data_IF_174321400913
#
_entry.id   IF_174321400913
#
_cell.length_a   1.000
_cell.length_b   1.000
_cell.length_c   1.000
_cell.angle_alpha   90.00
_cell.angle_beta   90.00
_cell.angle_gamma   90.00
#
_symmetry.space_group_name_H-M   'P 1'
#
loop_
_entity.id
_entity.type
_entity.pdbx_description
1 polymer ?
#
# COMPACT_ATOMS: atom_id res chain seq x y z
N UNK A 1 -25.48 0.41 33.02
CA UNK A 1 -24.16 0.50 32.65
C UNK A 1 -23.63 -0.79 31.84
N UNK A 2 -23.02 -0.27 30.28
CA UNK A 2 -22.92 -1.40 29.87
C UNK A 2 -21.50 -1.99 30.03
N UNK A 3 -21.07 -3.18 29.93
CA UNK A 3 -19.46 -3.51 29.66
C UNK A 3 -19.47 -4.44 28.68
N UNK A 4 -18.10 -3.85 28.27
CA UNK A 4 -18.08 -4.99 26.89
C UNK A 4 -16.39 -5.09 26.71
N UNK A 5 -16.17 -6.27 26.53
CA UNK A 5 -14.79 -6.86 27.23
C UNK A 5 -14.41 -7.22 25.36
N UNK A 6 -12.71 -6.99 25.57
CA UNK A 6 -12.54 -6.81 23.80
C UNK A 6 -11.21 -7.31 23.78
N UNK A 7 -10.64 -8.50 23.35
CA UNK A 7 -10.01 -9.14 23.41
C UNK A 7 -8.35 -8.30 22.73
N UNK A 8 -7.19 -8.77 22.88
CA UNK A 8 -6.06 -8.27 22.19
C UNK A 8 -6.27 -7.93 20.87
N UNK A 9 -6.14 -6.83 20.49
CA UNK A 9 -6.33 -6.68 19.08
C UNK A 9 -4.01 -6.27 18.50
N UNK A 10 -3.89 -7.07 17.63
CA UNK A 10 -2.28 -6.76 17.44
C UNK A 10 -1.97 -5.29 17.03
N UNK A 11 -2.52 -4.34 16.49
CA UNK A 11 -2.07 -3.04 16.31
C UNK A 11 -3.68 -1.72 16.35
N UNK A 12 -3.06 -0.55 17.19
CA UNK A 12 -3.96 0.69 16.86
C UNK A 12 -4.94 0.67 18.50
N UNK A 13 -4.83 2.09 18.69
CA UNK A 13 -5.36 2.65 19.77
C UNK A 13 -6.63 2.40 20.46
N UNK A 14 -7.27 1.78 20.47
CA UNK A 14 -8.96 1.73 20.93
C UNK A 14 -9.42 2.32 21.57
N UNK A 15 -10.12 3.19 20.60
CA UNK A 15 -11.38 4.23 20.69
C UNK A 15 -12.52 3.96 20.72
N UNK A 16 -13.29 4.00 22.06
CA UNK A 16 -14.68 3.39 21.34
C UNK A 16 -15.42 5.07 21.20
N UNK A 17 -16.14 5.03 20.32
CA UNK A 17 -16.57 6.44 19.75
C UNK A 17 -18.18 6.28 19.00
N UNK A 18 -18.99 6.74 19.93
CA UNK A 18 -20.51 6.91 19.40
C UNK A 18 -20.87 8.04 18.37
N UNK A 19 -22.08 7.93 17.75
CA UNK A 19 -22.29 9.21 16.88
C UNK A 19 -23.21 9.50 17.30
N UNK A 20 -22.87 10.93 17.48
CA UNK A 20 -23.59 11.69 18.32
C UNK A 20 -24.59 12.72 17.66
N UNK A 21 -25.97 12.16 17.50
CA UNK A 21 -26.77 12.88 16.43
C UNK A 21 -27.33 14.36 16.20
N UNK A 22 -26.78 15.75 17.68
CA UNK A 22 -26.84 16.49 18.08
C UNK A 22 -25.74 17.55 17.01
N UNK A 23 -24.06 16.97 17.49
CA UNK A 23 -23.37 17.56 16.57
C UNK A 23 -23.21 17.32 15.72
N UNK A 24 -24.10 16.08 14.73
CA UNK A 24 -23.57 15.09 13.42
C UNK A 24 -22.29 14.75 13.26
N UNK A 25 -21.83 13.93 14.44
CA UNK A 25 -20.31 13.92 14.41
C UNK A 25 -19.47 12.74 15.25
N UNK A 26 -18.68 11.90 15.11
CA UNK A 26 -18.36 11.21 16.37
C UNK A 26 -17.64 11.80 17.54
N UNK A 27 -18.51 11.32 18.69
CA UNK A 27 -17.98 11.97 20.51
C UNK A 27 -16.95 10.82 20.84
N UNK A 28 -16.30 11.15 22.00
CA UNK A 28 -15.72 10.35 22.62
C UNK A 28 -16.17 10.50 23.86
N UNK A 29 -16.86 11.50 24.47
CA UNK A 29 -16.39 12.11 26.04
C UNK A 29 -16.83 11.32 27.01
N UNK A 30 -17.57 10.27 26.54
CA UNK A 30 -18.84 9.60 27.36
C UNK A 30 -18.64 7.86 27.87
N UNK A 31 -17.22 7.46 27.49
CA UNK A 31 -16.41 5.86 27.75
C UNK A 31 -15.76 6.16 28.34
N UNK A 32 -14.69 5.31 29.38
CA UNK A 32 -14.39 5.76 30.23
C UNK A 32 -13.66 3.68 29.54
N UNK A 33 -12.19 4.16 28.97
CA UNK A 33 -11.47 2.65 28.59
C UNK A 33 -10.17 2.64 29.48
N UNK A 34 -10.37 1.85 30.02
CA UNK A 34 -9.54 0.93 31.07
C UNK A 34 -9.20 -0.39 31.05
N UNK A 35 -7.89 -0.50 31.03
CA UNK A 35 -6.97 -2.49 30.71
C UNK A 35 -7.17 -2.97 31.86
N UNK A 36 -7.48 -4.03 31.70
CA UNK A 36 -7.68 -5.06 33.08
C UNK A 36 -7.16 -6.42 32.53
N UNK A 37 -6.04 -7.01 33.40
CA UNK A 37 -5.79 -8.41 32.96
C UNK A 37 -5.39 -8.64 31.19
N UNK A 38 -4.96 -7.63 30.43
CA UNK A 38 -4.36 -7.87 29.10
C UNK A 38 -5.90 -7.55 27.97
N UNK A 39 -7.14 -7.31 28.77
CA UNK A 39 -8.32 -6.88 27.74
C UNK A 39 -8.53 -5.62 27.94
N UNK A 40 -9.25 -4.49 26.92
CA UNK A 40 -9.76 -3.65 27.08
C UNK A 40 -11.33 -3.53 27.56
N UNK A 41 -11.64 -2.86 28.62
CA UNK A 41 -12.68 -3.04 29.35
C UNK A 41 -13.79 -1.49 29.29
N UNK A 42 -14.88 -0.83 28.83
CA UNK A 42 -15.18 -0.14 28.21
C UNK A 42 -16.56 0.16 29.42
N UNK A 43 -16.71 0.89 29.70
CA UNK A 43 -18.01 1.56 30.49
C UNK A 43 -18.29 2.81 30.09
N UNK A 44 -19.76 3.14 29.42
CA UNK A 44 -20.52 4.00 28.86
C UNK A 44 -21.54 4.25 29.98
N UNK A 45 -22.16 5.05 29.86
CA UNK A 45 -23.12 5.78 31.21
C UNK A 45 -24.47 5.87 29.96
N UNK A 46 -24.34 5.26 29.13
CA UNK A 46 -25.44 5.52 28.12
C UNK A 46 -25.53 4.48 26.80
N UNK A 47 -26.77 4.28 26.59
CA UNK A 47 -27.41 3.25 25.57
C UNK A 47 -27.28 3.46 24.65
N UNK A 48 -26.28 3.56 23.67
CA UNK A 48 -26.60 3.89 22.57
C UNK A 48 -25.86 2.93 21.05
N UNK A 49 -26.09 2.23 19.71
CA UNK A 49 -25.19 1.66 18.89
C UNK A 49 -23.94 2.11 19.02
N UNK A 50 -22.91 1.50 19.66
CA UNK A 50 -21.56 1.82 19.19
C UNK A 50 -20.85 0.99 18.36
N UNK A 51 -19.89 1.57 17.91
CA UNK A 51 -19.39 1.35 16.52
C UNK A 51 -17.70 1.15 17.17
N UNK A 52 -17.37 0.38 17.43
CA UNK A 52 -15.90 0.20 17.35
C UNK A 52 -14.64 0.77 16.67
N UNK A 53 -14.41 1.60 16.75
CA UNK A 53 -13.41 2.15 15.99
C UNK A 53 -11.83 2.10 16.24
N UNK A 54 -11.36 1.21 15.73
CA UNK A 54 -9.87 0.61 15.63
C UNK A 54 -9.13 1.98 15.29
N UNK A 55 -8.76 3.34 16.01
CA UNK A 55 -7.92 4.10 15.37
C UNK A 55 -6.74 3.64 15.09
N UNK A 56 -6.18 3.44 14.03
CA UNK A 56 -5.18 2.62 13.28
C UNK A 56 -4.13 4.30 13.94
N UNK A 57 -3.02 3.23 14.59
CA UNK A 57 -1.84 4.42 15.11
C UNK A 57 -1.07 4.53 13.98
N UNK A 58 -0.72 5.82 14.23
CA UNK A 58 0.88 5.88 12.80
C UNK A 58 1.50 5.64 13.31
N UNK A 59 2.14 5.12 14.76
CA UNK A 59 2.83 5.04 14.73
C UNK A 59 3.67 3.88 15.71
N UNK A 60 2.40 2.61 15.26
CA UNK A 60 2.83 1.39 15.37
C UNK A 60 4.30 0.57 15.15
N UNK A 61 5.18 0.97 15.76
CA UNK A 61 6.63 0.36 15.92
C UNK A 61 6.98 -0.64 14.79
N UNK A 62 5.57 -2.00 14.90
CA UNK A 62 5.49 -2.80 13.53
C UNK A 62 5.60 -2.21 12.52
N UNK A 63 4.77 -1.21 12.12
CA UNK A 63 4.50 -0.33 10.84
C UNK A 63 5.55 0.49 10.33
N UNK A 64 6.22 1.04 11.76
CA UNK A 64 7.53 2.08 11.70
C UNK A 64 8.54 1.24 11.96
N UNK A 65 8.30 0.41 11.57
CA UNK A 65 10.05 -0.78 11.56
C UNK A 65 10.85 0.17 10.70
N UNK A 66 11.75 0.79 10.82
CA UNK A 66 12.99 1.01 10.01
C UNK A 66 13.77 -0.12 9.21
N UNK A 67 13.31 -0.90 8.92
CA UNK A 67 14.38 -1.94 8.85
C UNK A 67 13.01 -2.63 7.89
N UNK A 68 11.72 -2.73 8.14
CA UNK A 68 10.77 -3.22 6.93
C UNK A 68 10.65 -1.96 6.03
N UNK A 69 10.88 -0.54 6.32
CA UNK A 69 11.03 0.66 5.44
C UNK A 69 12.04 0.47 4.59
N UNK A 70 13.21 -0.21 4.85
CA UNK A 70 14.58 0.02 4.44
C UNK A 70 14.63 -1.11 3.12
N UNK A 71 14.20 -2.57 3.70
CA UNK A 71 13.72 -3.63 2.94
C UNK A 71 12.43 -3.57 1.92
N UNK A 72 11.90 -2.56 1.91
CA UNK A 72 10.98 -2.22 1.12
C UNK A 72 11.55 -1.78 0.00
N UNK A 73 12.28 -0.54 -0.33
CA UNK A 73 12.93 0.37 -0.64
C UNK A 73 14.12 0.21 -1.37
N UNK A 74 13.91 -1.19 -1.16
CA UNK A 74 15.20 -2.22 -1.49
C UNK A 74 14.92 -2.92 -2.22
N UNK A 75 13.89 -3.41 -1.80
CA UNK A 75 13.06 -4.37 -3.00
C UNK A 75 12.21 -3.22 -4.17
N UNK A 76 11.80 -2.51 -3.78
CA UNK A 76 11.14 -1.93 -5.21
C UNK A 76 12.06 -1.42 -6.01
N UNK A 77 12.80 -0.15 -5.50
CA UNK A 77 14.38 0.41 -5.90
C UNK A 77 14.90 -1.01 -7.19
N UNK A 78 14.94 -2.08 -6.46
CA UNK A 78 15.93 -3.06 -7.42
C UNK A 78 14.65 -3.91 -8.52
N UNK A 79 13.53 -3.87 -8.09
CA UNK A 79 12.43 -4.53 -8.74
C UNK A 79 12.24 -3.10 -10.13
N UNK A 80 11.93 -2.01 -9.76
CA UNK A 80 12.03 -0.47 -10.52
C UNK A 80 13.01 -1.00 -11.74
N UNK A 81 14.95 -1.11 -10.90
CA UNK A 81 15.48 -0.92 -12.16
C UNK A 81 15.46 -2.24 -12.80
N UNK A 82 15.04 -3.44 -12.33
CA UNK A 82 15.08 -4.59 -13.36
C UNK A 82 13.86 -4.42 -14.55
N UNK A 83 13.04 -3.97 -13.82
CA UNK A 83 11.76 -3.70 -14.79
C UNK A 83 12.28 -2.86 -15.96
N UNK A 84 12.67 -1.63 -15.56
CA UNK A 84 13.03 -0.38 -16.81
C UNK A 84 13.87 -1.16 -17.90
N UNK A 85 15.44 -1.85 -17.12
CA UNK A 85 16.14 -2.66 -18.57
C UNK A 85 14.99 -3.86 -19.04
N UNK A 86 14.14 -4.61 -18.76
CA UNK A 86 13.50 -5.47 -19.29
C UNK A 86 12.44 -4.69 -20.64
N UNK A 87 11.69 -3.35 -19.95
CA UNK A 87 11.13 -2.58 -21.13
C UNK A 87 11.44 -1.86 -21.71
N UNK A 88 13.05 -1.43 -21.29
CA UNK A 88 13.96 -0.80 -22.98
C UNK A 88 14.42 -2.18 -23.89
N UNK A 89 14.94 -3.38 -23.63
CA UNK A 89 14.80 -4.52 -24.37
C UNK A 89 13.72 -4.50 -24.81
N UNK A 90 12.23 -4.33 -24.65
CA UNK A 90 11.00 -5.07 -25.19
C UNK A 90 10.75 -3.90 -26.46
N UNK A 91 11.12 -2.46 -25.60
CA UNK A 91 11.03 -1.52 -26.92
C UNK A 91 11.73 -1.69 -28.26
N UNK A 92 13.31 -1.84 -27.86
CA UNK A 92 14.07 -2.50 -29.00
C UNK A 92 13.53 -3.52 -29.69
N UNK A 93 13.19 -4.52 -29.16
CA UNK A 93 12.80 -5.78 -30.18
C UNK A 93 11.89 -5.10 -30.92
N UNK A 94 10.48 -4.38 -30.39
CA UNK A 94 9.52 -3.67 -31.09
C UNK A 94 9.98 -2.79 -32.16
N UNK A 95 10.84 -2.20 -32.06
CA UNK A 95 11.25 -1.21 -33.10
C UNK A 95 12.23 -2.21 -33.95
N UNK A 96 11.84 -2.44 -35.45
CA UNK A 96 12.46 -3.07 -35.86
C UNK A 96 14.40 -2.58 -36.82
N UNK A 97 14.22 -0.74 -36.80
CA UNK A 97 15.81 -0.66 -37.03
C UNK A 97 16.81 -0.43 -36.43
N UNK A 98 15.55 -0.54 -35.00
CA UNK A 98 17.08 -0.59 -33.73
C UNK A 98 17.57 -2.06 -33.33
N UNK A 99 16.94 -2.86 -33.40
CA UNK A 99 16.58 -4.04 -33.13
C UNK A 99 17.43 -4.63 -34.04
N UNK A 100 18.16 -4.80 -35.30
CA UNK A 100 18.81 -5.04 -36.37
C UNK A 100 20.07 -4.59 -35.98
N UNK A 101 20.12 -2.83 -35.53
CA UNK A 101 21.66 -2.03 -35.76
C UNK A 101 22.13 -2.94 -33.58
N UNK A 102 21.49 -3.11 -33.12
CA UNK A 102 21.99 -3.34 -31.45
C UNK A 102 22.25 -4.97 -31.11
N UNK A 103 21.28 -5.75 -32.03
CA UNK A 103 21.43 -7.11 -31.36
C UNK A 103 22.15 -7.72 -32.99
N UNK A 104 22.45 -7.06 -33.71
CA UNK A 104 23.61 -7.70 -34.80
C UNK A 104 25.10 -8.33 -34.18
N UNK A 105 25.65 -7.88 -32.82
CA UNK A 105 27.22 -7.83 -32.56
C UNK A 105 26.63 -8.65 -31.52
N UNK A 106 25.68 -9.17 -30.56
CA UNK A 106 26.16 -9.94 -29.39
C UNK A 106 25.05 -10.74 -28.94
N UNK A 107 23.45 -10.27 -28.86
CA UNK A 107 22.38 -10.62 -27.76
C UNK A 107 21.83 -11.81 -28.78
N UNK A 108 21.67 -12.29 -30.27
CA UNK A 108 20.55 -12.94 -30.66
C UNK A 108 20.63 -14.28 -30.59
N UNK A 109 21.68 -14.58 -29.70
CA UNK A 109 21.97 -16.32 -28.88
C UNK A 109 20.98 -16.21 -27.61
N UNK A 110 20.35 -15.07 -26.96
CA UNK A 110 20.43 -14.88 -25.70
C UNK A 110 18.55 -14.92 -25.50
N UNK A 111 18.44 -14.02 -26.11
CA UNK A 111 16.76 -13.37 -26.57
C UNK A 111 16.59 -14.49 -27.23
N UNK A 112 14.96 -15.14 -26.58
CA UNK A 112 14.39 -16.65 -27.52
C UNK A 112 13.69 -15.51 -28.43
N UNK A 113 13.48 -15.89 -29.88
CA UNK A 113 12.97 -15.11 -30.74
C UNK A 113 11.45 -15.33 -30.19
N UNK A 114 11.33 -13.62 -29.23
CA UNK A 114 10.05 -13.79 -28.88
C UNK A 114 9.11 -13.45 -29.94
N UNK A 115 8.01 -13.95 -30.20
CA UNK A 115 6.69 -13.49 -30.56
C UNK A 115 6.82 -12.09 -30.27
N UNK A 116 6.05 -11.29 -30.90
CA UNK A 116 6.21 -9.65 -30.66
C UNK A 116 4.69 -10.02 -29.51
N UNK A 117 4.90 -10.19 -28.29
CA UNK A 117 4.05 -10.22 -27.20
C UNK A 117 4.31 -9.03 -26.78
N UNK A 118 3.39 -8.25 -26.98
CA UNK A 118 2.80 -7.02 -26.74
C UNK A 118 2.43 -6.73 -25.06
N UNK A 119 1.58 -8.31 -25.34
CA UNK A 119 0.99 -8.61 -23.65
C UNK A 119 1.74 -8.67 -22.58
N UNK A 120 3.30 -9.09 -23.09
CA UNK A 120 4.28 -8.72 -21.78
C UNK A 120 5.19 -7.60 -21.60
N UNK A 121 5.17 -6.94 -22.85
CA UNK A 121 5.60 -5.54 -22.86
C UNK A 121 4.55 -4.88 -22.06
N UNK A 122 3.35 -4.97 -21.97
CA UNK A 122 2.19 -4.16 -20.96
C UNK A 122 2.30 -4.78 -19.80
N UNK A 123 2.47 -6.06 -19.43
CA UNK A 123 2.30 -6.79 -18.34
C UNK A 123 3.84 -6.06 -17.21
N UNK A 124 4.87 -6.34 -18.12
CA UNK A 124 6.18 -5.65 -17.63
C UNK A 124 6.20 -4.25 -16.80
N UNK A 125 5.50 -3.17 -18.14
CA UNK A 125 5.16 -2.29 -18.04
C UNK A 125 3.99 -1.92 -16.99
N UNK A 126 3.16 -2.09 -16.60
CA UNK A 126 2.36 -2.21 -15.43
C UNK A 126 2.76 -2.61 -14.19
N UNK A 127 3.51 -3.74 -14.13
CA UNK A 127 4.32 -3.75 -12.60
C UNK A 127 5.45 -2.51 -12.92
N UNK A 128 6.17 -2.31 -13.66
CA UNK A 128 7.22 -1.16 -13.29
C UNK A 128 6.22 -0.07 -12.72
N UNK A 129 5.20 0.82 -12.90
CA UNK A 129 4.35 1.19 -13.11
C UNK A 129 3.61 1.32 -10.79
N UNK A 130 3.16 0.26 -10.90
CA UNK A 130 3.26 -0.29 -9.53
C UNK A 130 4.26 -0.30 -8.88
N UNK A 131 5.61 -0.49 -9.09
CA UNK A 131 6.17 -0.58 -8.05
C UNK A 131 6.76 0.82 -8.32
N UNK A 132 6.46 1.67 -9.21
CA UNK A 132 6.95 3.41 -8.99
C UNK A 132 6.17 4.44 -7.62
N UNK A 133 4.53 3.60 -8.05
CA UNK A 133 3.81 4.58 -7.40
C UNK A 133 3.66 3.97 -6.14
N UNK A 134 4.03 2.97 -5.65
CA UNK A 134 4.16 1.94 -4.22
C UNK A 134 5.28 2.76 -3.86
N UNK A 135 6.40 3.34 -4.47
CA UNK A 135 7.63 3.81 -3.96
C UNK A 135 7.21 5.64 -3.11
N UNK A 136 6.52 5.97 -4.58
CA UNK A 136 6.08 7.08 -4.13
C UNK A 136 4.92 7.32 -3.01
N UNK A 137 3.98 6.19 -3.22
CA UNK A 137 3.13 6.41 -1.97
C UNK A 137 3.95 6.18 -0.61
N UNK A 138 4.97 5.05 -0.32
CA UNK A 138 5.83 4.92 0.76
C UNK A 138 6.51 6.36 1.27
N UNK A 139 6.82 7.19 0.62
CA UNK A 139 7.55 8.65 0.88
C UNK A 139 6.35 9.60 1.15
N UNK A 140 5.38 9.29 2.45
CA UNK A 140 4.08 10.22 2.23
C UNK A 140 4.36 11.91 3.41
N UNK A 141 6.13 11.95 3.09
CA UNK A 141 6.40 13.20 3.48
C UNK A 141 5.96 14.31 2.00
N UNK A 142 5.90 14.37 0.39
CA UNK A 142 6.19 14.54 -0.38
C UNK A 142 4.38 15.18 -0.61
N UNK A 143 4.35 16.77 -0.47
CA UNK A 143 3.09 17.76 -0.71
C UNK A 143 2.06 16.67 -1.56
N UNK A 144 2.46 16.26 -2.23
CA UNK A 144 1.54 15.98 -3.37
C UNK A 144 0.75 14.28 -2.82
N UNK A 145 1.33 14.13 -1.80
CA UNK A 145 0.56 12.54 -1.25
C UNK A 145 -0.44 13.15 -0.56
N UNK A 146 -0.17 14.27 0.44
CA UNK A 146 -1.08 15.01 1.45
C UNK A 146 -2.09 15.05 0.87
N UNK A 147 -2.74 15.78 -0.12
CA UNK A 147 -3.71 16.24 -0.31
C UNK A 147 -4.74 14.97 -1.56
N UNK A 148 -3.62 13.90 -2.28
CA UNK A 148 -4.59 12.55 -3.08
C UNK A 148 -4.24 11.39 -2.18
N UNK A 149 -4.04 11.19 -1.52
CA UNK A 149 -3.34 10.01 -0.77
C UNK A 149 -4.21 8.58 -0.54
N UNK A 150 -5.57 9.21 -0.65
CA UNK A 150 -6.88 7.78 -1.21
C UNK A 150 -6.62 7.63 -2.67
N UNK A 151 -6.29 8.70 -3.46
CA UNK A 151 -6.54 8.21 -5.27
C UNK A 151 -5.17 7.68 -4.82
N UNK A 152 -3.65 7.74 -4.69
CA UNK A 152 -2.51 6.87 -4.78
C UNK A 152 -2.72 5.56 -4.52
N UNK A 153 -3.43 4.99 -3.46
CA UNK A 153 -3.69 4.20 -2.87
C UNK A 153 -4.87 3.01 -3.64
N UNK A 154 -5.92 3.98 -4.22
CA UNK A 154 -6.80 3.49 -4.87
C UNK A 154 -5.99 2.89 -6.29
N UNK A 155 -5.14 3.78 -7.07
CA UNK A 155 -4.54 3.70 -8.21
C UNK A 155 -3.63 2.16 -7.59
N UNK A 156 -2.90 2.45 -6.53
CA UNK A 156 -1.73 1.23 -6.39
C UNK A 156 -2.53 -0.12 -6.28
N UNK A 157 -3.47 0.09 -5.74
CA UNK A 157 -4.61 -1.34 -5.24
C UNK A 157 -5.27 -1.93 -6.93
N UNK A 158 -5.48 -1.16 -7.83
CA UNK A 158 -5.83 -1.07 -8.87
C UNK A 158 -4.67 -1.92 -9.94
N UNK A 159 -3.97 -1.30 -9.81
CA UNK A 159 -2.62 -1.89 -10.27
C UNK A 159 -2.19 -3.20 -10.12
N UNK A 160 -2.51 -3.69 -8.41
CA UNK A 160 -2.39 -5.01 -7.78
C UNK A 160 -3.29 -6.06 -8.30
N UNK A 161 -4.19 -5.62 -8.28
CA UNK A 161 -5.12 -6.47 -9.20
C UNK A 161 -5.30 -6.69 -10.92
N UNK A 162 -4.50 -6.21 -11.13
CA UNK A 162 -3.78 -6.55 -12.82
C UNK A 162 -3.23 -7.85 -12.79
N UNK A 163 -2.45 -8.12 -11.29
CA UNK A 163 -1.60 -9.04 -11.64
C UNK A 163 -1.88 -10.55 -10.65
N UNK A 164 -2.89 -10.61 -9.68
CA UNK A 164 -3.85 -11.66 -9.38
C UNK A 164 -4.42 -12.02 -10.58
#
# INVERSE_FOLDING_TARGET
>A
MLEITIGVFLHGKIGIRWWDITTNSWSSETCKVEEIDGYYVSKCTHLTDFTLLVDGIKTDPILCDKVLEIVNYIVSIGSMFSLLVLNVIYIIILIPPLSQKIFSNIFLKIVPKSDKNIAAFIYSFLLFLFFFIFTLFTNQDQVVIKTGCYIVAALNYWLLMTFV
#
